data_IF_835318735129
#
_entry.id   IF_835318735129
#
_cell.length_a   1.000
_cell.length_b   1.000
_cell.length_c   1.000
_cell.angle_alpha   90.00
_cell.angle_beta   90.00
_cell.angle_gamma   90.00
#
_symmetry.space_group_name_H-M   'P 1'
#
loop_
_entity.id
_entity.type
_entity.pdbx_description
1 polymer ?
#
# COMPACT_ATOMS: atom_id res chain seq x y z
N UNK A 1 23.29 -5.26 30.15
CA UNK A 1 22.07 -4.94 30.18
C UNK A 1 21.31 -6.27 29.25
N UNK A 2 20.34 -6.20 29.38
CA UNK A 2 19.64 -6.98 27.89
C UNK A 2 19.79 -6.80 26.76
N UNK A 3 19.89 -6.62 25.46
CA UNK A 3 18.74 -5.71 24.42
C UNK A 3 16.97 -5.81 24.38
N UNK A 4 16.73 -4.24 24.27
CA UNK A 4 15.77 -3.42 24.13
C UNK A 4 15.04 -4.18 23.18
N UNK A 5 14.02 -4.94 23.21
CA UNK A 5 12.96 -6.30 22.12
C UNK A 5 12.49 -5.29 21.62
N UNK A 6 12.39 -4.27 21.63
CA UNK A 6 12.04 -3.24 21.09
C UNK A 6 12.42 -1.91 20.42
N UNK A 7 13.86 -2.11 20.04
CA UNK A 7 14.70 -1.74 19.67
C UNK A 7 14.22 -0.51 18.52
N UNK A 8 14.26 -0.82 17.57
CA UNK A 8 13.00 0.49 16.81
C UNK A 8 12.17 0.58 17.04
N UNK A 9 11.61 2.26 17.62
CA UNK A 9 10.98 2.80 17.87
C UNK A 9 9.83 3.70 16.71
N UNK A 10 10.15 3.16 15.88
CA UNK A 10 8.98 3.80 14.26
C UNK A 10 8.30 2.96 13.72
N UNK A 11 7.43 3.53 13.40
CA UNK A 11 5.82 2.82 13.71
C UNK A 11 6.11 2.28 11.87
N UNK A 12 4.98 1.06 11.13
CA UNK A 12 4.82 0.65 9.69
C UNK A 12 3.50 1.20 9.97
N UNK A 13 3.48 2.16 8.68
CA UNK A 13 1.73 3.06 8.27
C UNK A 13 0.82 1.66 7.81
N UNK A 14 1.10 1.16 7.57
CA UNK A 14 0.37 -0.56 6.98
C UNK A 14 0.00 -1.08 7.98
N UNK A 15 0.61 -1.49 9.12
CA UNK A 15 0.52 -2.01 10.45
C UNK A 15 -0.62 -1.30 11.13
N UNK A 16 -0.11 -0.44 11.30
CA UNK A 16 -0.91 0.55 12.38
C UNK A 16 -2.37 0.73 11.68
N UNK A 17 -2.48 0.93 9.93
CA UNK A 17 -3.65 0.61 9.06
C UNK A 17 -4.84 -0.59 9.30
N UNK A 18 -3.47 -1.84 9.37
CA UNK A 18 -4.24 -2.92 9.49
C UNK A 18 -5.50 -3.16 11.17
N UNK A 19 -4.07 -2.89 11.72
CA UNK A 19 -4.89 -2.75 13.07
C UNK A 19 -5.71 -2.03 13.27
N UNK A 20 -6.07 -0.95 12.96
CA UNK A 20 -7.27 -0.01 13.48
C UNK A 20 -8.29 -0.29 12.78
N UNK A 21 -7.91 -0.95 11.04
CA UNK A 21 -9.36 -1.79 10.49
C UNK A 21 -9.74 -3.07 11.46
N UNK A 22 -8.67 -3.72 11.43
CA UNK A 22 -9.22 -4.97 12.18
C UNK A 22 -10.48 -4.41 13.41
N UNK A 23 -10.10 -3.77 14.22
CA UNK A 23 -10.46 -2.97 15.16
C UNK A 23 -12.21 -2.40 14.98
N UNK A 24 -12.07 -1.72 13.91
CA UNK A 24 -13.41 -1.46 13.29
C UNK A 24 -14.03 -2.36 12.68
N UNK A 25 -13.67 -3.53 12.23
CA UNK A 25 -14.48 -4.88 11.84
C UNK A 25 -14.75 -4.88 13.16
N UNK A 26 -13.92 -5.32 14.01
CA UNK A 26 -14.22 -5.62 15.47
C UNK A 26 -15.75 -5.42 16.48
N UNK A 27 -15.29 -3.85 15.99
CA UNK A 27 -17.00 -3.01 16.29
C UNK A 27 -18.10 -3.88 15.78
N UNK A 28 -18.00 -3.74 14.68
CA UNK A 28 -19.14 -4.36 13.82
C UNK A 28 -19.37 -6.00 14.29
N UNK A 29 -18.65 -7.08 14.39
CA UNK A 29 -18.92 -8.27 14.93
C UNK A 29 -19.28 -8.72 15.73
N UNK A 30 -18.58 -7.80 17.03
CA UNK A 30 -18.95 -8.22 18.51
C UNK A 30 -19.53 -7.10 19.14
N UNK A 31 -19.99 -5.93 18.53
CA UNK A 31 -21.28 -5.24 18.62
C UNK A 31 -20.55 -4.19 20.08
N UNK A 32 -19.19 -4.10 20.11
CA UNK A 32 -18.37 -3.61 21.28
C UNK A 32 -17.68 -2.24 20.64
N UNK A 33 -18.52 -1.11 21.31
CA UNK A 33 -17.83 0.45 21.23
C UNK A 33 -16.40 0.48 21.40
N UNK A 34 -15.66 -0.06 22.33
CA UNK A 34 -14.79 -0.03 22.89
C UNK A 34 -13.60 0.11 21.68
N UNK A 35 -13.72 -1.02 20.74
CA UNK A 35 -13.29 -1.71 19.62
C UNK A 35 -13.15 -0.20 18.30
N UNK A 36 -13.87 0.03 17.99
CA UNK A 36 -14.45 1.73 17.58
C UNK A 36 -13.68 2.37 18.22
N UNK A 37 -13.52 2.95 19.39
CA UNK A 37 -12.67 4.11 20.08
C UNK A 37 -11.29 3.70 19.78
N UNK A 38 -10.57 2.64 19.68
CA UNK A 38 -9.94 2.34 19.98
C UNK A 38 -9.45 2.48 18.29
N UNK A 39 -10.19 2.10 17.91
CA UNK A 39 -9.69 2.72 15.68
C UNK A 39 -9.59 3.99 15.69
N UNK A 40 -10.78 4.73 16.36
CA UNK A 40 -11.18 5.99 15.75
C UNK A 40 -9.74 7.08 16.35
N UNK A 41 -9.19 6.29 17.31
CA UNK A 41 -7.81 7.36 17.93
C UNK A 41 -6.64 6.65 17.01
N UNK A 42 -6.17 5.19 16.64
CA UNK A 42 -5.49 5.18 15.62
C UNK A 42 -5.57 5.92 14.23
N UNK A 43 -6.39 5.92 13.91
CA UNK A 43 -7.59 6.37 12.37
C UNK A 43 -6.55 7.99 12.65
N UNK A 44 -6.69 8.93 13.68
CA UNK A 44 -6.75 10.32 13.98
C UNK A 44 -5.16 10.27 13.73
N UNK A 45 -4.54 9.35 14.50
CA UNK A 45 -3.06 9.29 15.21
C UNK A 45 -2.25 9.18 13.60
N UNK A 46 -2.96 8.57 12.57
CA UNK A 46 -2.14 8.12 11.37
C UNK A 46 -2.48 9.66 10.65
N UNK A 47 -3.24 10.00 10.50
CA UNK A 47 -4.04 11.59 9.70
C UNK A 47 -2.79 12.63 10.11
N UNK A 48 -2.80 12.67 11.83
CA UNK A 48 -1.91 13.31 11.72
C UNK A 48 -0.49 13.27 11.92
N UNK A 49 0.15 12.15 11.79
CA UNK A 49 1.48 11.95 11.81
C UNK A 49 2.07 11.24 10.51
N UNK A 50 1.16 10.32 9.42
CA UNK A 50 1.83 9.71 8.81
C UNK A 50 1.20 10.35 7.03
N UNK A 51 0.16 11.23 7.16
CA UNK A 51 -0.15 11.78 6.14
C UNK A 51 0.41 13.63 5.90
N UNK A 52 1.04 13.93 4.81
CA UNK A 52 1.76 15.01 4.68
C UNK A 52 1.16 15.44 3.51
N UNK A 53 1.02 17.11 3.07
CA UNK A 53 0.72 17.44 1.87
C UNK A 53 2.54 17.67 1.17
N UNK A 54 1.95 16.74 -0.18
CA UNK A 54 3.65 17.06 -0.98
C UNK A 54 3.07 16.63 -2.37
N UNK A 55 3.70 17.52 -3.29
CA UNK A 55 3.54 17.15 -4.60
C UNK A 55 1.96 18.05 -5.12
N UNK A 56 1.23 18.32 -4.17
CA UNK A 56 0.37 18.83 -4.56
C UNK A 56 -1.08 17.72 -3.88
N UNK A 57 -0.42 16.82 -3.58
CA UNK A 57 -1.85 15.57 -2.76
C UNK A 57 -1.38 15.36 -1.40
N UNK A 58 -2.38 14.76 -1.01
CA UNK A 58 -2.30 13.93 0.51
C UNK A 58 -1.45 12.57 0.22
N UNK A 59 -0.57 12.62 1.18
CA UNK A 59 0.54 11.27 0.76
C UNK A 59 0.56 10.56 2.31
N UNK A 60 0.47 9.03 2.38
CA UNK A 60 1.28 8.49 3.48
C UNK A 60 2.38 8.09 3.67
N UNK A 61 3.04 8.98 4.37
CA UNK A 61 4.46 8.10 4.24
C UNK A 61 4.12 6.48 5.09
N UNK A 62 5.17 6.01 4.85
CA UNK A 62 5.45 4.41 5.33
C UNK A 62 5.52 4.45 6.71
N UNK A 63 6.47 5.58 7.45
CA UNK A 63 6.40 5.49 8.67
C UNK A 63 6.78 6.88 9.22
N UNK A 64 6.98 7.48 10.36
CA UNK A 64 6.99 8.67 10.93
C UNK A 64 7.87 9.04 10.59
N UNK A 65 9.22 8.53 10.96
CA UNK A 65 10.91 8.83 10.08
C UNK A 65 11.34 8.22 9.37
N UNK A 66 12.39 8.98 8.47
CA UNK A 66 13.05 7.87 7.38
C UNK A 66 12.87 8.23 5.79
N UNK A 67 11.41 8.29 6.21
CA UNK A 67 10.82 8.80 4.61
C UNK A 67 10.51 9.99 3.96
N UNK A 68 11.12 10.90 4.69
CA UNK A 68 10.92 12.25 3.89
C UNK A 68 12.05 13.03 4.54
N UNK A 69 12.38 13.06 2.97
CA UNK A 69 13.83 13.45 2.55
C UNK A 69 13.79 14.92 1.83
N UNK A 70 15.08 15.27 1.96
CA UNK A 70 15.08 17.28 1.66
C UNK A 70 14.52 17.51 0.25
N UNK A 71 14.56 15.80 -0.53
CA UNK A 71 14.20 16.33 -1.93
C UNK A 71 12.98 15.98 -2.72
N UNK A 72 12.75 14.66 -1.92
CA UNK A 72 11.60 13.63 -2.28
C UNK A 72 11.12 12.73 -1.07
N UNK A 73 9.86 12.44 -1.08
CA UNK A 73 9.38 11.32 -0.36
C UNK A 73 9.68 10.02 -0.60
N UNK A 74 10.54 8.79 -0.09
CA UNK A 74 10.02 7.39 -0.13
C UNK A 74 8.66 6.96 0.31
N UNK A 75 7.73 6.57 -0.34
CA UNK A 75 7.12 5.93 -0.59
C UNK A 75 6.62 4.35 -0.51
N UNK A 76 5.59 3.69 0.11
CA UNK A 76 5.47 1.89 -0.05
C UNK A 76 4.02 2.22 -0.92
N UNK A 77 3.92 1.76 -2.08
CA UNK A 77 2.67 1.93 -2.68
C UNK A 77 1.58 0.88 -2.10
N UNK A 78 2.20 -0.28 -1.31
CA UNK A 78 1.95 -1.54 -1.25
C UNK A 78 1.01 -1.41 0.41
N UNK A 79 1.38 0.22 0.88
CA UNK A 79 0.81 0.49 2.47
C UNK A 79 -0.50 1.41 1.55
N UNK A 80 -0.71 1.50 0.85
CA UNK A 80 -2.20 2.00 0.60
C UNK A 80 -3.05 1.20 0.45
N UNK A 81 -3.93 1.05 1.52
CA UNK A 81 -4.75 -0.12 1.75
C UNK A 81 -5.95 0.42 1.73
N UNK A 82 -6.64 0.57 0.55
CA UNK A 82 -7.85 1.33 -0.13
C UNK A 82 -8.92 0.31 0.48
N UNK A 83 -9.58 -0.37 0.98
CA UNK A 83 -10.34 -1.10 1.68
C UNK A 83 -10.01 -0.81 2.98
N UNK A 84 -9.41 -0.12 3.50
CA UNK A 84 -9.22 0.26 5.06
C UNK A 84 -9.73 1.71 5.16
N UNK A 85 -8.89 2.59 4.08
CA UNK A 85 -8.97 3.68 3.87
C UNK A 85 -10.79 4.22 3.46
N UNK A 86 -11.39 3.41 2.96
CA UNK A 86 -13.12 3.33 2.43
C UNK A 86 -13.78 3.15 3.61
N UNK A 87 -13.65 2.23 4.51
CA UNK A 87 -13.95 2.00 5.68
C UNK A 87 -14.17 2.96 7.07
N UNK A 88 -12.81 4.39 7.25
CA UNK A 88 -12.61 4.77 7.75
C UNK A 88 -13.32 5.88 7.29
N UNK A 89 -13.02 6.11 6.20
CA UNK A 89 -13.98 7.76 5.59
C UNK A 89 -15.44 6.99 5.95
N UNK A 90 -15.82 5.84 6.23
CA UNK A 90 -17.27 5.95 6.31
C UNK A 90 -17.66 6.12 8.04
N UNK A 91 -16.74 6.08 9.35
CA UNK A 91 -16.57 5.89 10.20
C UNK A 91 -16.18 7.42 10.32
N UNK A 92 -15.13 8.19 10.41
CA UNK A 92 -14.61 9.45 10.63
C UNK A 92 -13.83 10.21 9.35
N UNK A 93 -13.71 11.53 9.98
CA UNK A 93 -12.96 12.29 8.94
C UNK A 93 -12.89 12.42 7.52
N UNK A 94 -14.27 11.63 7.11
CA UNK A 94 -14.80 11.11 5.54
C UNK A 94 -14.28 11.83 4.54
N UNK A 95 -13.68 13.54 4.67
CA UNK A 95 -13.11 13.95 3.82
C UNK A 95 -12.06 13.84 3.69
N UNK A 96 -10.90 14.12 4.36
CA UNK A 96 -9.78 13.68 4.83
C UNK A 96 -9.07 12.33 3.98
N UNK A 97 -9.76 11.14 4.99
CA UNK A 97 -9.84 9.67 4.19
C UNK A 97 -10.23 9.64 2.53
N UNK A 98 -11.15 10.24 2.14
CA UNK A 98 -11.24 10.12 0.68
C UNK A 98 -10.48 10.97 -0.33
N UNK A 99 -10.22 11.94 0.10
CA UNK A 99 -9.27 12.70 -0.53
C UNK A 99 -7.63 12.22 -0.31
N UNK A 100 -7.05 11.46 0.49
CA UNK A 100 -5.63 10.48 0.48
C UNK A 100 -5.94 8.71 -0.31
N UNK A 101 -7.44 8.67 -0.31
CA UNK A 101 -7.94 7.22 -1.19
C UNK A 101 -7.52 8.10 -2.61
N UNK A 102 -8.25 9.37 -3.02
CA UNK A 102 -8.40 9.75 -4.39
C UNK A 102 -6.80 10.16 -4.82
N UNK A 103 -6.22 10.95 -4.40
CA UNK A 103 -4.58 10.91 -4.32
C UNK A 103 -3.67 9.61 -4.73
N UNK A 104 -3.89 8.68 -3.80
CA UNK A 104 -2.98 7.54 -3.39
C UNK A 104 -3.76 6.26 -4.76
N UNK A 105 -5.09 6.46 -5.63
CA UNK A 105 -5.30 6.25 -6.43
C UNK A 105 -4.71 7.12 -7.53
N UNK A 106 -4.40 8.16 -7.72
CA UNK A 106 -4.17 9.19 -8.89
C UNK A 106 -2.50 8.68 -9.08
N UNK A 107 -2.03 8.80 -8.27
CA UNK A 107 -0.25 8.62 -7.59
C UNK A 107 0.26 6.64 -8.33
N UNK A 108 -1.06 5.90 -8.01
CA UNK A 108 -0.37 4.67 -8.31
C UNK A 108 -0.65 4.44 -9.79
N UNK A 109 -1.83 5.23 -10.39
CA UNK A 109 -2.18 5.18 -11.92
C UNK A 109 -1.29 5.72 -12.79
N UNK A 110 -0.08 6.79 -12.16
CA UNK A 110 1.25 6.92 -12.72
C UNK A 110 2.25 5.98 -12.18
N UNK A 111 2.47 5.28 -11.04
CA UNK A 111 3.53 4.92 -10.94
C UNK A 111 3.83 3.23 -12.10
N UNK A 112 5.02 3.08 -12.75
CA UNK A 112 5.17 1.87 -13.77
C UNK A 112 6.03 2.44 -14.23
N UNK A 113 7.15 1.42 -14.48
CA UNK A 113 8.35 1.25 -15.11
C UNK A 113 8.62 -0.26 -15.85
N UNK A 114 9.20 -0.24 -16.74
CA UNK A 114 9.73 -1.27 -17.91
C UNK A 114 8.97 -1.61 -18.72
N UNK A 115 9.01 -3.04 -18.91
CA UNK A 115 8.15 -3.45 -20.11
C UNK A 115 6.72 -3.68 -19.58
N UNK A 116 6.58 -4.14 -17.90
CA UNK A 116 5.51 -4.80 -17.43
C UNK A 116 4.58 -3.35 -16.62
N UNK A 117 5.41 -2.30 -16.78
CA UNK A 117 4.28 -1.00 -16.51
C UNK A 117 4.13 -0.80 -15.22
N UNK A 118 4.55 -1.96 -14.08
CA UNK A 118 4.45 -2.36 -12.73
C UNK A 118 5.07 -1.24 -11.61
N UNK A 119 4.88 -0.75 -10.67
CA UNK A 119 5.52 -0.23 -9.72
C UNK A 119 6.33 -1.32 -8.97
N UNK A 120 7.28 -0.40 -8.50
CA UNK A 120 8.34 -1.44 -7.77
C UNK A 120 8.17 -1.30 -6.48
N UNK A 121 8.53 -2.03 -5.06
CA UNK A 121 8.19 -1.94 -3.41
C UNK A 121 8.39 -1.01 -2.91
N UNK A 122 9.01 0.26 -3.43
CA UNK A 122 9.29 1.09 -3.04
C UNK A 122 9.79 2.44 -4.42
N UNK A 123 8.80 3.70 -4.00
CA UNK A 123 9.27 5.10 -4.86
C UNK A 123 9.40 5.87 -4.26
N UNK A 124 10.32 7.09 -4.80
CA UNK A 124 10.39 7.82 -4.50
C UNK A 124 9.36 8.85 -5.12
N UNK A 125 9.00 9.73 -4.39
CA UNK A 125 8.18 11.26 -5.24
C UNK A 125 8.81 12.18 -5.18
N UNK A 126 8.91 13.31 -5.71
CA UNK A 126 9.40 14.21 -6.28
C UNK A 126 8.69 15.04 -5.58
N UNK A 127 9.14 17.03 -5.30
CA UNK A 127 8.26 17.71 -5.41
C UNK A 127 7.50 18.13 -6.07
N UNK A 128 8.15 17.86 -7.39
CA UNK A 128 7.82 18.34 -9.02
C UNK A 128 6.28 17.21 -9.36
N UNK A 129 7.02 15.88 -8.71
CA UNK A 129 5.61 14.97 -8.69
C UNK A 129 6.13 14.24 -9.87
N UNK A 130 7.50 13.80 -10.09
CA UNK A 130 7.76 12.95 -10.18
C UNK A 130 7.92 11.87 -9.44
N UNK A 131 7.73 10.34 -10.05
CA UNK A 131 8.29 9.53 -9.16
C UNK A 131 9.11 8.54 -10.19
N UNK A 132 9.63 7.79 -9.79
CA UNK A 132 10.91 7.07 -9.72
C UNK A 132 11.10 5.36 -8.91
N UNK A 133 11.56 4.51 -8.75
CA UNK A 133 11.92 3.57 -7.89
C UNK A 133 12.50 4.18 -6.83
N UNK A 134 12.40 4.00 -5.99
CA UNK A 134 13.76 4.78 -5.06
C UNK A 134 15.01 4.06 -5.02
N UNK A 135 15.66 4.71 -4.74
CA UNK A 135 17.32 4.33 -4.96
C UNK A 135 18.22 3.23 -3.96
N UNK A 136 17.27 3.43 -2.65
CA UNK A 136 18.05 2.72 -1.56
C UNK A 136 17.20 1.01 -1.26
N UNK A 137 16.52 0.59 -2.38
CA UNK A 137 16.05 -0.66 -2.55
C UNK A 137 16.34 -1.06 -4.01
N UNK A 138 16.35 -2.13 -4.30
CA UNK A 138 16.19 -2.95 -5.54
C UNK A 138 14.95 -2.66 -6.52
N UNK A 139 14.91 -2.17 -7.27
CA UNK A 139 14.16 -1.72 -8.18
C UNK A 139 13.14 -2.34 -9.10
N UNK A 140 12.48 -3.39 -7.82
CA UNK A 140 11.49 -4.53 -8.01
C UNK A 140 10.08 -4.45 -8.01
N UNK A 141 9.41 -5.29 -8.44
CA UNK A 141 8.08 -5.58 -8.50
C UNK A 141 8.47 -6.87 -7.68
N UNK A 142 8.08 -7.19 -6.12
CA UNK A 142 8.04 -7.88 -4.96
C UNK A 142 7.45 -8.16 -4.02
N UNK A 143 7.75 -8.50 -3.24
CA UNK A 143 7.17 -9.09 -1.87
C UNK A 143 5.91 -8.17 -1.04
N UNK A 144 6.45 -6.86 -1.40
CA UNK A 144 5.88 -5.67 -1.22
C UNK A 144 4.27 -5.07 -2.01
N UNK A 145 5.17 -4.90 -2.94
CA UNK A 145 3.87 -4.02 -4.35
C UNK A 145 3.24 -5.51 -4.69
N UNK A 146 3.72 -6.66 -4.68
CA UNK A 146 2.17 -7.99 -5.02
C UNK A 146 1.20 -8.15 -4.00
N UNK A 147 0.94 -6.64 -2.96
CA UNK A 147 -0.04 -6.66 -2.32
C UNK A 147 -1.16 -5.43 -2.97
N UNK A 148 -0.40 -4.69 -3.88
CA UNK A 148 -1.05 -3.53 -4.57
C UNK A 148 -2.57 -4.56 -5.25
N UNK A 149 -2.41 -5.20 -5.91
CA UNK A 149 -3.36 -5.77 -6.82
C UNK A 149 -4.42 -6.39 -5.84
N UNK A 150 -3.84 -7.35 -4.61
CA UNK A 150 -4.82 -7.46 -3.76
C UNK A 150 -5.57 -6.21 -2.79
N UNK A 151 -5.22 -4.92 -3.11
CA UNK A 151 -5.98 -3.83 -2.09
C UNK A 151 -7.12 -3.53 -2.96
N UNK A 152 -6.44 -3.03 -4.48
CA UNK A 152 -6.97 -2.57 -5.41
C UNK A 152 -8.51 -3.66 -5.56
N UNK A 153 -8.42 -4.94 -5.72
CA UNK A 153 -9.31 -5.43 -6.35
C UNK A 153 -10.46 -6.09 -5.07
N UNK A 154 -9.90 -5.62 -3.78
CA UNK A 154 -10.45 -5.80 -2.64
C UNK A 154 -11.46 -4.53 -2.19
N UNK A 155 -10.97 -3.65 -2.68
CA UNK A 155 -12.00 -2.39 -2.70
C UNK A 155 -12.66 -2.40 -3.90
N UNK A 156 -12.14 -2.57 -5.21
CA UNK A 156 -12.91 -2.61 -6.16
C UNK A 156 -12.26 -3.16 -7.20
N UNK A 157 -12.77 -4.74 -7.77
CA UNK A 157 -12.17 -5.71 -8.52
C UNK A 157 -12.89 -5.05 -10.20
N UNK A 158 -13.16 -4.23 -10.43
CA UNK A 158 -13.24 -3.33 -11.62
C UNK A 158 -12.41 -2.50 -11.66
N UNK A 159 -11.90 -1.71 -10.86
CA UNK A 159 -10.95 -0.95 -10.83
C UNK A 159 -9.68 -0.43 -12.43
N UNK A 160 -9.78 0.12 -13.38
CA UNK A 160 -8.99 0.99 -14.19
C UNK A 160 -7.40 -0.01 -13.53
N UNK A 161 -6.72 0.69 -12.49
CA UNK A 161 -5.62 0.14 -11.75
C UNK A 161 -5.41 -1.39 -12.01
N UNK A 162 -6.38 -1.97 -12.06
CA UNK A 162 -5.50 -3.65 -12.05
C UNK A 162 -5.41 -3.91 -13.45
N UNK A 163 -5.48 -3.25 -14.26
CA UNK A 163 -4.89 -3.62 -16.05
C UNK A 163 -3.43 -3.64 -16.08
N UNK A 164 -2.86 -3.10 -15.81
CA UNK A 164 -1.49 -3.79 -15.76
C UNK A 164 -0.87 -4.93 -15.08
N UNK A 165 -1.61 -5.00 -14.10
CA UNK A 165 -1.50 -6.35 -13.12
C UNK A 165 -1.88 -7.65 -14.10
N UNK A 166 -3.13 -7.37 -14.43
CA UNK A 166 -3.65 -8.44 -15.02
C UNK A 166 -2.90 -8.81 -16.54
N UNK A 167 -2.39 -8.12 -17.42
CA UNK A 167 -1.37 -8.18 -18.55
C UNK A 167 -0.21 -8.58 -17.82
N UNK A 168 0.19 -8.65 -17.23
CA UNK A 168 1.63 -8.77 -16.44
C UNK A 168 1.53 -10.60 -16.24
N UNK A 169 0.48 -10.78 -15.48
CA UNK A 169 0.60 -11.90 -14.50
C UNK A 169 -0.12 -12.98 -16.10
N UNK A 170 -1.07 -12.59 -17.03
CA UNK A 170 -1.76 -13.11 -17.99
C UNK A 170 -0.46 -13.32 -19.23
N UNK A 171 0.72 -13.26 -19.10
CA UNK A 171 1.96 -13.16 -19.59
C UNK A 171 2.65 -14.67 -19.17
N UNK A 172 2.62 -15.09 -18.31
CA UNK A 172 3.15 -15.96 -17.52
C UNK A 172 1.35 -17.49 -17.94
N UNK A 173 2.65 -18.38 -18.10
CA UNK A 173 1.91 -19.70 -17.55
C UNK A 173 1.33 -20.09 -16.47
N UNK A 174 -0.04 -20.15 -15.46
CA UNK A 174 -0.48 -19.98 -14.56
C UNK A 174 0.51 -20.53 -13.77
N UNK A 175 1.43 -21.70 -13.61
CA UNK A 175 2.50 -21.91 -12.25
C UNK A 175 3.53 -21.45 -12.38
N UNK A 176 3.94 -20.45 -13.53
CA UNK A 176 5.22 -19.83 -13.91
C UNK A 176 5.62 -18.38 -13.32
N UNK A 177 4.74 -17.77 -13.06
CA UNK A 177 4.25 -16.07 -12.39
C UNK A 177 5.84 -15.80 -11.83
N UNK A 178 6.43 -15.13 -11.82
CA UNK A 178 7.75 -14.79 -12.15
C UNK A 178 7.82 -13.82 -10.84
N UNK A 179 9.20 -13.07 -10.26
CA UNK A 179 9.26 -12.41 -9.45
C UNK A 179 10.37 -11.82 -9.85
N UNK A 180 10.48 -10.19 -9.89
CA UNK A 180 11.48 -9.13 -10.79
C UNK A 180 10.85 -8.92 -12.02
N UNK A 181 10.98 -7.92 -12.30
CA UNK A 181 10.79 -7.00 -13.55
C UNK A 181 12.21 -7.13 -14.54
N UNK A 182 13.58 -7.81 -14.15
CA UNK A 182 14.36 -8.09 -14.98
C UNK A 182 14.59 -9.92 -15.57
N UNK A 183 15.55 -9.65 -16.18
CA UNK A 183 15.65 -11.02 -17.29
C UNK A 183 16.14 -12.47 -16.62
N UNK A 184 16.43 -12.20 -15.22
CA UNK A 184 16.13 -14.03 -14.46
C UNK A 184 15.28 -13.97 -12.66
N UNK A 185 14.06 -13.86 -13.52
CA UNK A 185 12.83 -13.99 -12.60
C UNK A 185 12.69 -15.23 -11.79
N UNK A 186 12.59 -15.33 -10.25
CA UNK A 186 12.49 -16.49 -9.37
C UNK A 186 11.09 -16.72 -9.24
N UNK A 187 10.28 -18.37 -9.45
CA UNK A 187 8.99 -18.60 -8.99
C UNK A 187 8.71 -17.90 -7.94
N UNK A 188 7.37 -17.14 -7.86
CA UNK A 188 7.01 -17.17 -6.57
C UNK A 188 6.46 -17.96 -5.27
N UNK A 189 6.68 -18.06 -4.38
CA UNK A 189 6.09 -18.81 -3.27
C UNK A 189 4.85 -19.56 -3.00
N UNK A 190 4.57 -20.54 -2.55
CA UNK A 190 2.76 -20.59 -2.64
C UNK A 190 2.03 -20.44 -2.02
N UNK A 191 2.42 -19.14 -1.49
CA UNK A 191 1.18 -18.08 -0.64
C UNK A 191 0.92 -16.83 -1.39
N UNK A 192 1.67 -17.02 -2.43
CA UNK A 192 1.74 -15.80 -3.05
C UNK A 192 0.84 -15.99 -3.97
N UNK A 193 0.54 -17.46 -4.50
CA UNK A 193 -0.33 -18.00 -5.71
C UNK A 193 -1.25 -17.77 -5.37
N UNK A 194 -2.13 -17.52 -4.44
CA UNK A 194 -3.88 -16.99 -4.03
C UNK A 194 -4.15 -15.95 -4.53
N UNK A 195 -2.68 -14.58 -4.34
CA UNK A 195 -2.49 -13.36 -4.24
C UNK A 195 -2.07 -13.01 -6.20
N UNK A 196 -1.79 -13.98 -6.69
CA UNK A 196 -1.60 -14.32 -8.28
C UNK A 196 -2.38 -14.99 -9.23
N UNK A 197 -3.32 -15.80 -8.58
CA UNK A 197 -4.17 -16.71 -8.91
C UNK A 197 -5.56 -16.10 -9.48
N UNK A 198 -5.61 -14.78 -10.14
CA UNK A 198 -6.67 -13.94 -10.28
C UNK A 198 -7.67 -14.58 -11.38
N UNK A 199 -7.11 -15.71 -11.81
CA UNK A 199 -8.00 -16.41 -12.96
C UNK A 199 -9.35 -16.84 -12.69
N UNK A 200 -9.56 -16.74 -11.02
CA UNK A 200 -10.43 -17.61 -10.45
C UNK A 200 -11.64 -15.84 -10.21
N UNK A 201 -11.48 -15.61 -10.16
CA UNK A 201 -11.67 -14.19 -9.24
C UNK A 201 -12.06 -13.08 -10.59
N UNK A 202 -12.45 -13.31 -11.60
CA UNK A 202 -12.58 -11.99 -12.61
C UNK A 202 -13.83 -13.10 -13.94
#
# INVERSE_FOLDING_TARGET
MAPDPIADKNNASDGDTLIAWALLRAQKQWQDKRYAIASDAITAALLKSTVVSFAGRQVMLPGVKGFNLNDHLNLNPSYFIFPAWRAFAERTHLTAWRTLQSDGQALLGQMGWGKSHLPSDWVALRADGKMLPAKEWPPRMSFDAIRIPLYLSWADPHSALLAPWKAWMQSYPRLQTRRGSTSAPTRWPPGIWPAACWRCAI
#
